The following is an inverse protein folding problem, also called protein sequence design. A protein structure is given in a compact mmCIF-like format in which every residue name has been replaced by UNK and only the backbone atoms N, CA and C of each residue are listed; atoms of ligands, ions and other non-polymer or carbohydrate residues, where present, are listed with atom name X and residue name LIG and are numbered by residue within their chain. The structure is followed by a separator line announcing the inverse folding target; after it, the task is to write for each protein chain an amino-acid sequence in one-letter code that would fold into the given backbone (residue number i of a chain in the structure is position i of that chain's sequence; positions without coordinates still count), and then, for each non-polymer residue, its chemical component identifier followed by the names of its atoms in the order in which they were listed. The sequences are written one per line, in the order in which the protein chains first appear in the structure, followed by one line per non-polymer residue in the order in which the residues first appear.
data_IF_983226479202
#
_entry.id   IF_983226479202
#
_cell.length_a   1.000
_cell.length_b   1.000
_cell.length_c   1.000
_cell.angle_alpha   90.00
_cell.angle_beta   90.00
_cell.angle_gamma   90.00
#
_symmetry.space_group_name_H-M   'P 1'
#
loop_
_entity.id
_entity.type
_entity.pdbx_description
1 polymer ?
#
# COMPACT_ATOMS: atom_id res chain seq x y z
N UNK A 1 2.59 -13.20 6.15
CA UNK A 1 2.57 -13.36 7.70
C UNK A 1 2.63 -11.37 7.85
N UNK A 2 3.35 -10.99 7.24
CA UNK A 2 3.71 -9.57 7.84
C UNK A 2 2.61 -8.62 8.09
N UNK A 3 1.74 -8.72 7.58
CA UNK A 3 0.26 -7.75 8.32
C UNK A 3 -0.56 -7.96 9.29
N UNK A 4 -0.64 -9.08 9.18
CA UNK A 4 -1.30 -9.38 10.53
C UNK A 4 -0.56 -9.34 11.58
N UNK A 5 0.59 -9.45 12.17
CA UNK A 5 1.97 -9.41 13.06
C UNK A 5 1.81 -8.19 13.36
N UNK A 6 1.86 -6.50 12.31
CA UNK A 6 2.14 -5.75 12.46
C UNK A 6 0.55 -4.88 13.40
N UNK A 7 -0.65 -5.14 12.71
CA UNK A 7 -1.69 -5.22 13.66
C UNK A 7 -1.51 -5.99 15.12
N UNK A 8 -1.16 -6.76 15.37
CA UNK A 8 -1.37 -7.39 16.81
C UNK A 8 0.23 -7.03 17.25
N UNK A 9 1.22 -6.22 16.82
CA UNK A 9 2.01 -5.11 17.51
C UNK A 9 1.56 -3.92 17.99
N UNK A 10 0.82 -3.29 16.89
CA UNK A 10 0.03 -1.78 16.68
C UNK A 10 -1.15 -2.17 18.05
N UNK A 11 -1.90 -3.18 18.10
CA UNK A 11 -2.99 -2.94 19.11
C UNK A 11 -2.64 -3.93 19.99
N UNK A 12 -1.23 -4.23 20.61
CA UNK A 12 -0.43 -4.76 21.75
C UNK A 12 -1.18 -6.51 21.97
N UNK A 13 -1.20 -7.07 20.77
CA UNK A 13 -2.07 -8.59 21.04
C UNK A 13 -2.71 -8.70 19.94
N UNK A 14 -3.52 -10.18 20.17
CA UNK A 14 -4.96 -10.36 19.66
C UNK A 14 -6.03 -10.42 20.94
N UNK A 15 -7.00 -10.49 20.09
CA UNK A 15 -8.24 -11.12 21.04
C UNK A 15 -8.71 -12.53 20.44
N UNK A 16 -8.43 -13.62 21.03
CA UNK A 16 -8.51 -15.05 20.90
C UNK A 16 -10.12 -15.71 21.24
N UNK A 17 -10.68 -14.57 21.74
CA UNK A 17 -12.10 -15.07 21.77
C UNK A 17 -12.91 -14.64 20.49
N UNK A 18 -12.52 -13.56 19.61
CA UNK A 18 -12.81 -12.41 18.87
C UNK A 18 -12.30 -13.44 16.93
N UNK A 19 -13.58 -13.40 16.27
CA UNK A 19 -12.67 -12.98 14.67
C UNK A 19 -12.85 -11.49 13.71
N UNK A 20 -11.72 -11.08 13.33
CA UNK A 20 -12.22 -10.62 12.72
C UNK A 20 -13.30 -9.54 11.57
N UNK A 21 -13.63 -11.14 11.26
CA UNK A 21 -15.52 -11.25 10.34
C UNK A 21 -16.10 -10.57 11.18
N UNK A 22 -17.09 -10.08 12.87
CA UNK A 22 -17.47 -10.23 13.45
C UNK A 22 -17.05 -8.25 13.60
N UNK A 23 -15.46 -8.09 13.25
CA UNK A 23 -15.62 -6.73 13.88
C UNK A 23 -16.38 -5.13 13.07
N UNK A 24 -16.63 -4.58 13.59
CA UNK A 24 -17.54 -3.22 12.78
C UNK A 24 -16.64 -2.35 12.12
N UNK A 25 -15.24 -3.21 12.15
CA UNK A 25 -14.26 -2.33 11.22
C UNK A 25 -13.39 -2.84 10.26
N UNK A 26 -14.11 -3.99 9.73
CA UNK A 26 -13.87 -4.67 8.81
C UNK A 26 -14.54 -4.42 7.39
N UNK A 27 -14.92 -3.76 6.21
CA UNK A 27 -15.42 -3.24 5.52
C UNK A 27 -15.05 -4.23 4.32
N UNK A 28 -16.43 -4.55 3.30
CA UNK A 28 -16.68 -5.39 2.22
C UNK A 28 -15.98 -4.31 0.72
N UNK A 29 -15.18 -3.63 -0.14
CA UNK A 29 -14.65 -3.07 -0.73
C UNK A 29 -15.08 -4.05 -2.57
N UNK A 30 -15.66 -2.85 -3.07
CA UNK A 30 -15.14 -3.03 -4.22
C UNK A 30 -14.34 -2.75 -5.20
N UNK A 31 -13.74 -3.61 -5.57
CA UNK A 31 -12.63 -2.98 -6.38
C UNK A 31 -13.16 -3.64 -7.82
N UNK A 32 -12.46 -2.99 -8.95
CA UNK A 32 -12.75 -3.56 -10.51
C UNK A 32 -13.25 -4.58 -10.99
N UNK A 33 -12.83 -5.73 -10.54
CA UNK A 33 -12.61 -6.82 -10.75
C UNK A 33 -12.98 -7.85 -9.69
N UNK A 34 -12.89 -7.44 -8.36
CA UNK A 34 -13.34 -8.47 -7.64
C UNK A 34 -13.83 -7.43 -6.07
N UNK A 35 -14.37 -8.13 -5.34
CA UNK A 35 -14.41 -8.00 -3.96
C UNK A 35 -13.71 -8.35 -3.05
N UNK A 36 -13.05 -7.14 -2.01
CA UNK A 36 -11.91 -7.60 -1.18
C UNK A 36 -12.63 -7.42 -0.17
N UNK A 37 -11.96 -8.00 1.37
CA UNK A 37 -12.22 -7.12 2.39
C UNK A 37 -11.21 -6.33 3.01
N UNK A 38 -11.62 -5.58 3.53
CA UNK A 38 -10.70 -4.19 4.17
C UNK A 38 -11.24 -3.95 5.80
N UNK A 39 -9.24 -3.62 6.62
CA UNK A 39 -9.82 -2.95 7.74
C UNK A 39 -10.03 -1.65 7.69
N UNK A 40 -10.67 -0.99 8.46
CA UNK A 40 -10.82 0.27 8.43
C UNK A 40 -9.65 1.46 9.52
N UNK A 41 -9.00 0.56 10.61
CA UNK A 41 -8.18 0.74 11.69
C UNK A 41 -6.32 0.02 10.70
N UNK A 42 -6.67 -0.62 10.37
CA UNK A 42 -5.02 -1.13 9.46
C UNK A 42 -4.97 -0.37 8.14
N UNK A 43 -6.24 0.05 7.13
CA UNK A 43 -5.73 1.06 6.31
C UNK A 43 -6.76 0.49 4.91
N UNK A 44 -7.59 1.67 4.26
CA UNK A 44 -8.36 1.14 2.84
C UNK A 44 -7.46 1.26 1.95
N UNK A 45 -7.03 0.86 1.07
CA UNK A 45 -6.42 1.15 0.03
C UNK A 45 -6.77 0.54 -1.26
N UNK A 46 -6.82 0.67 -2.13
CA UNK A 46 -7.22 -0.04 -3.53
C UNK A 46 -6.29 -1.21 -4.29
N UNK A 47 -4.85 -1.07 -3.33
CA UNK A 47 -3.87 -2.47 -3.52
C UNK A 47 -4.21 -3.46 -3.00
N UNK A 48 -4.20 -4.73 -3.24
CA UNK A 48 -3.66 -5.80 -2.99
C UNK A 48 -3.36 -5.82 -1.56
N UNK A 49 -2.22 -5.20 -0.99
CA UNK A 49 -1.42 -5.24 0.16
C UNK A 49 -2.21 -5.32 1.48
N UNK A 50 -3.37 -4.49 1.15
CA UNK A 50 -4.24 -4.02 2.68
C UNK A 50 -5.65 -5.17 2.33
N UNK A 51 -5.78 -6.14 1.59
CA UNK A 51 -6.56 -6.96 1.56
C UNK A 51 -6.32 -7.92 2.99
N UNK A 52 -8.19 -7.97 3.47
CA UNK A 52 -8.42 -8.65 4.74
C UNK A 52 -8.95 -9.83 4.80
N UNK A 53 -8.24 -10.80 5.51
CA UNK A 53 -8.63 -11.79 5.45
C UNK A 53 -9.90 -12.31 6.97
N UNK A 54 -11.13 -12.66 6.94
CA UNK A 54 -12.06 -12.48 7.87
C UNK A 54 -11.87 -13.30 8.92
N UNK A 55 -11.28 -14.38 8.31
CA UNK A 55 -10.67 -15.23 9.30
C UNK A 55 -9.62 -14.91 10.02
N UNK A 56 -8.93 -13.84 10.23
CA UNK A 56 -7.86 -13.62 11.29
C UNK A 56 -8.53 -13.74 12.79
N UNK A 57 -7.79 -14.31 13.80
CA UNK A 57 -8.49 -13.40 15.12
C UNK A 57 -8.44 -12.09 14.74
N UNK A 58 -9.31 -11.39 15.96
CA UNK A 58 -9.43 -10.06 16.00
C UNK A 58 -8.19 -9.74 16.98
N UNK A 59 -8.13 -8.30 16.26
CA UNK A 59 -6.98 -7.37 16.91
C UNK A 59 -7.60 -6.85 18.36
N UNK A 60 -6.77 -6.45 19.51
CA UNK A 60 -7.20 -5.41 20.36
C UNK A 60 -8.11 -4.25 20.22
N UNK A 61 -8.34 -3.97 19.32
CA UNK A 61 -9.30 -2.83 18.64
C UNK A 61 -10.86 -3.13 18.08
N UNK A 62 -11.03 -4.64 18.65
CA UNK A 62 -11.96 -5.15 17.97
C UNK A 62 -13.17 -4.53 18.33
N UNK A 63 -14.06 -4.10 17.64
CA UNK A 63 -15.53 -2.73 17.76
C UNK A 63 -14.80 -2.00 18.36
N UNK A 64 -14.13 -1.37 18.78
CA UNK A 64 -13.90 0.01 18.90
C UNK A 64 -14.38 1.10 17.72
N UNK A 65 -14.96 2.18 18.06
CA UNK A 65 -15.11 3.35 17.29
C UNK A 65 -13.61 4.32 17.17
N UNK A 66 -13.00 3.61 16.12
CA UNK A 66 -11.88 4.39 15.58
C UNK A 66 -11.63 5.66 14.48
N UNK A 67 -11.57 6.66 14.98
CA UNK A 67 -11.39 7.48 13.84
C UNK A 67 -9.75 8.16 13.70
N UNK A 68 -9.30 7.52 14.20
CA UNK A 68 -7.57 7.89 14.43
C UNK A 68 -6.73 7.31 12.94
N UNK A 69 -5.83 7.74 12.59
CA UNK A 69 -5.05 7.54 11.86
C UNK A 69 -4.32 5.91 11.27
N UNK A 70 -4.62 5.43 10.04
CA UNK A 70 -4.37 4.03 9.83
C UNK A 70 -3.31 3.85 9.91
N UNK A 71 -2.85 2.19 10.94
CA UNK A 71 -1.72 1.71 10.77
C UNK A 71 -0.78 1.85 9.32
N UNK A 72 -1.29 1.73 8.59
CA UNK A 72 -0.79 1.71 7.12
C UNK A 72 -1.03 3.33 6.77
N UNK A 73 -0.27 4.29 6.53
CA UNK A 73 -0.47 5.40 6.01
C UNK A 73 -0.37 4.67 4.39
N UNK A 74 -1.39 4.38 4.03
CA UNK A 74 -1.34 3.97 2.06
C UNK A 74 -0.84 5.17 1.42
N UNK A 75 0.11 5.16 0.54
CA UNK A 75 1.29 6.52 0.32
C UNK A 75 -0.08 7.44 -0.59
N UNK A 76 0.20 8.21 -0.08
CA UNK A 76 0.14 9.77 -0.17
C UNK A 76 1.26 9.56 -0.81
N UNK A 77 1.71 10.04 -2.12
CA UNK A 77 2.78 10.50 -2.64
C UNK A 77 3.39 11.68 -1.38
N UNK A 78 4.37 11.28 -0.77
CA UNK A 78 5.17 12.19 -0.60
C UNK A 78 5.46 12.49 -1.92
N UNK A 79 5.65 14.09 -2.17
CA UNK A 79 6.04 14.87 -3.10
C UNK A 79 7.80 14.47 -3.28
N UNK A 80 8.42 14.08 -3.91
CA UNK A 80 9.95 13.47 -4.29
C UNK A 80 10.46 14.50 -3.46
N UNK A 81 11.38 14.24 -2.62
CA UNK A 81 12.51 14.66 -2.32
C UNK A 81 12.80 15.99 -1.95
N UNK A 82 12.64 16.74 -0.07
CA UNK A 82 13.80 17.24 -0.29
C UNK A 82 15.16 16.74 -0.11
N UNK A 83 16.09 17.93 -1.24
CA UNK A 83 17.52 17.30 -1.49
C UNK A 83 18.11 17.28 0.15
N UNK A 84 18.82 16.14 -0.08
CA UNK A 84 19.85 15.96 1.35
C UNK A 84 20.89 16.74 0.46
N UNK A 85 21.83 17.59 1.33
CA UNK A 85 22.59 18.65 0.92
C UNK A 85 23.95 17.66 1.26
N UNK A 86 24.35 17.28 0.06
CA UNK A 86 25.53 16.32 -0.22
C UNK A 86 25.54 14.94 -0.72
N UNK A 87 23.87 14.70 -1.51
CA UNK A 87 24.37 13.43 -2.52
C UNK A 87 24.05 14.07 -4.20
N UNK A 88 25.34 13.46 -4.32
CA UNK A 88 25.48 13.52 -5.76
C UNK A 88 24.74 12.92 -6.62
N UNK A 89 24.03 13.10 -7.76
CA UNK A 89 23.04 13.30 -8.45
C UNK A 89 23.84 11.50 -9.48
N UNK A 90 23.36 10.75 -9.63
CA UNK A 90 23.96 9.74 -10.45
C UNK A 90 24.50 10.47 -11.83
N UNK A 91 23.78 11.61 -12.65
CA UNK A 91 23.92 11.75 -13.43
C UNK A 91 25.55 13.12 -13.78
N UNK A 92 25.96 12.95 -11.79
CA UNK A 92 26.95 13.61 -11.56
C UNK A 92 28.56 12.54 -11.70
N UNK A 93 28.51 11.19 -11.50
CA UNK A 93 29.20 10.20 -11.93
C UNK A 93 29.77 10.35 -12.95
N UNK A 94 31.53 10.89 -13.04
CA UNK A 94 32.18 11.20 -14.63
C UNK A 94 32.52 8.90 -14.80
N UNK A 95 31.28 8.93 -15.91
CA UNK A 95 32.06 7.58 -16.78
C UNK A 95 30.50 7.13 -16.59
N UNK A 96 29.56 7.29 -16.07
CA UNK A 96 28.24 6.82 -16.72
C UNK A 96 27.82 7.72 -17.44
N UNK A 97 27.48 6.33 -18.33
CA UNK A 97 26.64 7.24 -20.04
C UNK A 97 25.09 6.44 -19.78
N UNK A 98 24.35 6.89 -19.51
CA UNK A 98 23.21 6.38 -19.33
C UNK A 98 22.06 5.73 -20.75
N UNK A 99 22.36 4.22 -20.78
CA UNK A 99 21.84 3.83 -22.13
C UNK A 99 20.78 3.75 -23.06
N UNK A 100 20.86 4.73 -24.16
CA UNK A 100 20.32 4.54 -25.05
C UNK A 100 18.35 4.74 -24.71
N UNK A 101 17.65 5.92 -25.58
CA UNK A 101 16.55 5.35 -25.27
C UNK A 101 16.75 5.90 -26.65
N UNK A 102 16.73 4.24 -27.76
CA UNK A 102 15.60 5.13 -29.24
C UNK A 102 14.89 4.08 -29.30
N UNK A 103 13.55 5.26 -29.55
CA UNK A 103 12.18 5.35 -29.66
C UNK A 103 11.45 4.94 -31.11
N UNK A 104 11.05 3.58 -31.56
CA UNK A 104 10.48 3.10 -32.78
C UNK A 104 9.92 4.40 -33.32
N UNK A 105 10.54 5.04 -34.85
CA UNK A 105 9.07 5.84 -35.57
C UNK A 105 8.47 4.71 -36.47
N UNK A 106 7.25 4.41 -36.09
CA UNK A 106 6.36 4.34 -37.02
C UNK A 106 6.98 4.99 -38.58
N UNK A 107 7.07 4.63 -39.77
CA UNK A 107 6.59 5.20 -40.79
C UNK A 107 5.32 4.58 -41.60
N UNK A 108 4.75 5.87 -41.16
CA UNK A 108 3.02 5.39 -42.49
C UNK A 108 3.49 5.63 -43.65
N UNK A 109 3.10 4.81 -44.71
CA UNK A 109 2.93 4.40 -46.17
C UNK A 109 2.11 5.39 -46.66
N UNK A 110 3.29 6.71 -48.06
CA UNK A 110 2.81 7.36 -48.60
C UNK A 110 3.87 8.45 -49.56
N UNK A 111 5.00 8.26 -50.06
CA UNK A 111 5.04 9.13 -51.61
C UNK A 111 6.10 9.02 -52.83
N UNK A 112 5.70 8.17 -53.45
CA UNK A 112 6.31 8.12 -54.80
C UNK A 112 7.61 7.81 -54.86
#
# INVERSE_FOLDING_TARGET
MRKISKMYQWSKGADYRNVCKWCRNLVKVKQRQRTAYKCRIYGVTETPETDWQPQHIACKAFNLDYQGVPVIQGGQRKKAAEDIEGQLSIADIPGVMPESKYKTYRCDPSAM
#
